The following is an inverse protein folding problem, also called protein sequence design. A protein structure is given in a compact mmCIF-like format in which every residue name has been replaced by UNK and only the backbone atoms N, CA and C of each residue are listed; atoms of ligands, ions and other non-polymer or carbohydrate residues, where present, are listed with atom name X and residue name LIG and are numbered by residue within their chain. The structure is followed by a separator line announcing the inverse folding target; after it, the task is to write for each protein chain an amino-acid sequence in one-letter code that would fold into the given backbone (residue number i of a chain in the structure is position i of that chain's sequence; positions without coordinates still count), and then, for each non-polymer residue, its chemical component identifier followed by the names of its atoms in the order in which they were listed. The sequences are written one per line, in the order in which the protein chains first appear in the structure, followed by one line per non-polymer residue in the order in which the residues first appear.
data_IF_317852805235
#
_entry.id   IF_317852805235
#
_cell.length_a   1.000
_cell.length_b   1.000
_cell.length_c   1.000
_cell.angle_alpha   90.00
_cell.angle_beta   90.00
_cell.angle_gamma   90.00
#
_symmetry.space_group_name_H-M   'P 1'
#
loop_
_entity.id
_entity.type
_entity.pdbx_description
1 polymer ?
#
# COMPACT_ATOMS: atom_id res chain seq x y z
N UNK A 1 -24.18 4.04 74.84
CA UNK A 1 -24.51 3.20 73.84
C UNK A 1 -24.18 4.13 72.70
N UNK A 2 -23.62 4.04 71.71
CA UNK A 2 -23.16 5.00 70.38
C UNK A 2 -23.23 4.01 69.57
N UNK A 3 -24.46 3.87 68.90
CA UNK A 3 -23.92 3.36 67.24
C UNK A 3 -23.02 3.73 66.19
N UNK A 4 -22.39 3.19 65.67
CA UNK A 4 -21.40 3.98 64.52
C UNK A 4 -21.95 3.25 63.41
N UNK A 5 -22.44 4.40 62.42
CA UNK A 5 -22.76 3.98 61.28
C UNK A 5 -21.70 3.84 60.54
N UNK A 6 -21.45 2.65 59.69
CA UNK A 6 -20.43 2.40 58.85
C UNK A 6 -21.24 2.82 57.21
N UNK A 7 -20.69 3.78 56.59
CA UNK A 7 -21.05 4.38 55.41
C UNK A 7 -20.19 3.02 54.32
N UNK A 8 -20.78 2.22 53.64
CA UNK A 8 -20.53 1.85 52.67
C UNK A 8 -20.41 2.34 51.39
N UNK A 9 -18.98 2.61 50.77
CA UNK A 9 -18.72 3.36 49.63
C UNK A 9 -18.74 2.71 48.82
N UNK A 10 -19.70 2.32 47.86
CA UNK A 10 -20.07 1.64 46.32
C UNK A 10 -18.85 2.13 45.79
N UNK A 11 -18.22 1.01 45.32
CA UNK A 11 -16.92 1.05 44.81
C UNK A 11 -17.54 1.74 42.68
N UNK A 12 -16.62 2.93 42.36
CA UNK A 12 -16.94 3.72 41.30
C UNK A 12 -16.29 2.98 39.91
N UNK A 13 -17.59 1.98 39.73
CA UNK A 13 -16.79 1.83 38.09
C UNK A 13 -16.43 2.91 37.25
N UNK A 14 -15.20 2.82 37.09
CA UNK A 14 -14.37 3.81 35.84
C UNK A 14 -14.61 3.45 34.96
N UNK A 15 -16.53 3.62 33.93
CA UNK A 15 -15.89 3.14 32.66
C UNK A 15 -15.07 3.86 31.99
N UNK A 16 -13.93 3.36 31.70
CA UNK A 16 -13.18 3.80 30.69
C UNK A 16 -13.54 3.88 29.47
N UNK A 17 -14.32 4.13 28.93
CA UNK A 17 -14.75 5.16 27.66
C UNK A 17 -13.59 5.08 26.66
N UNK A 18 -13.27 4.47 25.87
CA UNK A 18 -12.17 4.31 24.71
C UNK A 18 -12.54 5.34 24.07
N UNK A 19 -11.73 7.26 24.33
CA UNK A 19 -11.90 7.93 23.71
C UNK A 19 -11.70 7.73 22.46
N UNK A 20 -12.67 8.35 21.37
CA UNK A 20 -12.45 8.01 19.74
C UNK A 20 -11.35 8.68 19.42
N UNK A 21 -10.35 8.44 18.88
CA UNK A 21 -9.31 9.00 18.04
C UNK A 21 -9.81 9.08 17.08
N UNK A 22 -9.49 10.17 15.91
CA UNK A 22 -9.47 10.64 14.51
C UNK A 22 -7.55 10.67 14.46
N UNK A 23 -7.18 9.40 13.52
CA UNK A 23 -5.83 9.14 12.95
C UNK A 23 -5.28 9.93 11.68
N UNK A 24 -4.52 10.61 11.59
CA UNK A 24 -3.96 10.89 9.87
C UNK A 24 -2.91 10.01 10.02
N UNK A 25 -3.67 9.62 8.91
CA UNK A 25 -2.51 8.50 8.23
C UNK A 25 -1.95 8.66 6.49
N UNK A 26 -0.45 8.01 6.18
CA UNK A 26 -0.05 8.23 4.70
C UNK A 26 -0.04 7.02 4.72
N UNK A 27 -0.42 6.63 3.21
CA UNK A 27 -0.01 5.21 2.74
C UNK A 27 0.43 5.05 1.42
N UNK A 28 0.56 4.66 0.46
CA UNK A 28 1.10 3.81 -0.67
C UNK A 28 -0.39 3.69 -1.59
N UNK A 29 -0.43 4.25 -2.72
CA UNK A 29 -1.32 3.90 -3.47
C UNK A 29 -1.75 2.35 -3.92
N UNK A 30 -0.71 1.51 -3.96
CA UNK A 30 -0.68 0.41 -4.27
C UNK A 30 -1.41 -0.51 -3.22
N UNK A 31 -1.33 0.17 -1.98
CA UNK A 31 -2.07 -0.84 -0.92
C UNK A 31 -3.33 -0.49 -0.92
N UNK A 32 -3.97 0.89 -1.21
CA UNK A 32 -5.24 1.63 -1.35
C UNK A 32 -6.56 0.47 -1.33
N UNK A 33 -6.38 -0.47 -1.90
CA UNK A 33 -7.65 -1.51 -1.94
C UNK A 33 -7.98 -2.14 -0.63
N UNK A 34 -6.46 -2.99 -0.11
CA UNK A 34 -7.15 -3.87 1.07
C UNK A 34 -7.05 -2.50 2.22
N UNK A 35 -5.95 -1.74 2.36
CA UNK A 35 -6.25 -0.44 3.84
C UNK A 35 -7.55 0.00 3.94
N UNK A 36 -8.27 0.51 2.84
CA UNK A 36 -9.56 1.10 3.21
C UNK A 36 -10.75 -0.31 3.73
N UNK A 37 -10.87 -1.24 3.14
CA UNK A 37 -11.42 -2.42 3.28
C UNK A 37 -11.34 -2.86 4.96
N UNK A 38 -9.90 -2.55 5.21
CA UNK A 38 -9.34 -2.82 6.61
C UNK A 38 -9.68 -1.31 7.52
N UNK A 39 -9.52 -0.36 7.02
CA UNK A 39 -10.04 0.64 7.76
C UNK A 39 -11.15 0.65 8.39
N UNK A 40 -12.42 0.31 7.54
CA UNK A 40 -13.86 0.18 8.06
C UNK A 40 -13.98 -0.74 8.88
N UNK A 41 -13.23 -1.82 8.24
CA UNK A 41 -13.05 -3.09 9.57
C UNK A 41 -12.57 -2.54 11.17
N UNK A 42 -11.41 -1.80 11.31
CA UNK A 42 -11.03 -0.98 12.15
C UNK A 42 -11.76 -0.14 12.97
N UNK A 43 -12.19 0.77 11.98
CA UNK A 43 -13.08 2.18 12.71
C UNK A 43 -14.38 1.55 13.10
N UNK A 44 -15.22 0.34 12.91
CA UNK A 44 -16.14 -0.29 13.39
C UNK A 44 -15.75 -1.24 14.57
N UNK A 45 -14.92 -1.76 14.57
CA UNK A 45 -14.39 -2.69 15.76
C UNK A 45 -13.30 -1.59 16.85
N UNK A 46 -12.83 -0.77 16.85
CA UNK A 46 -12.26 0.26 17.72
C UNK A 46 -12.78 1.87 18.40
N UNK A 47 -13.76 2.14 17.37
CA UNK A 47 -14.78 3.37 17.41
C UNK A 47 -13.82 4.62 16.81
N UNK A 48 -12.11 4.43 16.55
CA UNK A 48 -11.23 5.37 16.07
C UNK A 48 -11.84 5.47 14.50
N UNK A 49 -11.55 6.78 14.24
CA UNK A 49 -11.14 7.24 12.66
C UNK A 49 -10.07 7.30 12.39
N UNK A 50 -10.29 7.08 10.95
CA UNK A 50 -8.85 6.80 10.19
C UNK A 50 -9.21 7.92 9.06
N UNK A 51 -8.27 8.73 8.68
CA UNK A 51 -8.50 9.82 7.67
C UNK A 51 -6.80 9.52 6.66
N UNK A 52 -7.41 8.93 5.63
CA UNK A 52 -6.09 8.46 4.70
C UNK A 52 -5.77 8.75 3.66
N UNK A 53 -4.24 9.55 3.52
CA UNK A 53 -3.77 10.28 2.51
C UNK A 53 -3.14 9.12 1.53
N UNK A 54 -3.52 9.44 0.79
CA UNK A 54 -1.98 8.73 -0.50
C UNK A 54 -1.55 9.30 -1.24
N UNK A 55 -0.42 8.19 -1.78
CA UNK A 55 0.53 8.99 -2.30
C UNK A 55 1.75 8.08 -3.00
N UNK A 56 2.20 8.78 -4.11
CA UNK A 56 3.89 7.98 -4.92
C UNK A 56 4.89 8.25 -4.02
N UNK A 57 5.87 7.62 -3.88
CA UNK A 57 7.09 7.45 -2.97
C UNK A 57 7.58 8.67 -2.41
N UNK A 58 7.57 9.76 -3.81
CA UNK A 58 7.95 11.02 -3.49
C UNK A 58 7.13 11.80 -2.84
N UNK A 59 5.62 12.14 -2.76
CA UNK A 59 5.11 12.27 -2.38
C UNK A 59 4.50 11.72 -1.19
N UNK A 60 4.52 10.85 -0.51
CA UNK A 60 5.07 10.40 1.22
C UNK A 60 5.47 10.62 1.58
N UNK A 61 7.28 10.99 1.12
CA UNK A 61 8.74 11.40 1.75
C UNK A 61 8.15 12.81 2.05
N UNK A 62 8.00 13.16 0.90
CA UNK A 62 7.20 15.06 1.08
C UNK A 62 6.32 15.16 2.02
N UNK A 63 5.28 14.04 2.28
CA UNK A 63 3.98 14.14 3.57
C UNK A 63 4.76 14.06 4.80
N UNK A 64 5.58 13.43 4.50
CA UNK A 64 6.52 13.11 6.19
C UNK A 64 6.89 13.83 6.52
N UNK A 65 7.98 14.27 5.83
CA UNK A 65 9.05 15.93 6.20
C UNK A 65 8.88 17.29 6.21
N UNK A 66 7.13 17.51 5.38
CA UNK A 66 6.73 18.78 5.50
C UNK A 66 6.30 19.68 6.77
N UNK A 67 6.52 18.87 7.69
CA UNK A 67 6.08 19.03 9.39
C UNK A 67 4.64 19.29 8.96
N UNK A 68 3.40 18.46 8.21
CA UNK A 68 2.06 18.25 8.35
C UNK A 68 2.22 17.12 9.27
N UNK A 69 0.97 17.45 10.04
CA UNK A 69 1.18 15.87 11.16
C UNK A 69 0.04 14.88 10.55
N UNK A 70 0.90 13.60 10.90
CA UNK A 70 0.53 12.08 11.05
C UNK A 70 0.52 11.48 11.94
N UNK A 71 -0.09 10.44 12.50
CA UNK A 71 -0.02 10.06 13.24
C UNK A 71 0.88 8.42 12.88
N UNK A 72 0.34 8.19 11.73
CA UNK A 72 1.10 6.57 11.04
C UNK A 72 0.90 6.51 9.96
N UNK A 73 2.22 5.83 9.04
CA UNK A 73 2.48 5.73 7.64
C UNK A 73 2.03 4.00 7.41
N UNK A 74 1.41 3.60 6.16
CA UNK A 74 1.38 2.63 5.69
C UNK A 74 1.77 2.42 4.28
N UNK A 75 3.21 3.00 4.08
CA UNK A 75 3.68 3.08 3.11
C UNK A 75 5.06 1.85 2.11
N UNK A 76 5.00 2.03 1.08
CA UNK A 76 6.06 1.59 0.64
C UNK A 76 7.75 1.43 1.98
N UNK A 77 7.82 0.38 1.54
CA UNK A 77 9.43 0.43 3.10
C UNK A 77 10.26 1.67 2.54
N UNK A 78 10.71 1.43 1.14
CA UNK A 78 11.26 2.48 0.42
C UNK A 78 11.87 4.19 1.14
N UNK A 79 10.17 4.91 1.14
CA UNK A 79 10.13 5.69 2.20
C UNK A 79 10.48 6.04 3.33
N UNK A 80 10.84 4.31 4.31
CA UNK A 80 11.17 4.67 6.07
C UNK A 80 12.75 4.27 5.46
N UNK A 81 13.34 4.11 3.90
CA UNK A 81 14.94 4.28 3.48
C UNK A 81 15.22 5.71 3.61
N UNK A 82 14.43 6.77 3.68
CA UNK A 82 14.82 7.48 3.10
C UNK A 82 15.15 8.34 4.85
N UNK A 83 16.66 8.70 4.80
CA UNK A 83 16.84 9.59 6.24
C UNK A 83 16.00 10.24 7.17
N UNK A 84 15.53 11.43 6.06
CA UNK A 84 14.13 12.16 7.15
C UNK A 84 13.11 11.57 7.85
N UNK A 85 12.68 11.05 6.53
CA UNK A 85 11.28 10.38 6.86
C UNK A 85 11.28 9.35 8.20
N UNK A 86 12.84 8.74 7.77
CA UNK A 86 13.06 7.34 9.13
C UNK A 86 12.66 8.01 10.74
N UNK A 87 13.66 9.13 10.97
CA UNK A 87 14.27 10.04 11.61
C UNK A 87 12.47 10.25 12.23
N UNK A 88 11.35 10.66 11.87
CA UNK A 88 9.94 10.95 11.52
C UNK A 88 9.33 9.72 12.59
N UNK A 89 9.73 8.65 12.86
CA UNK A 89 9.06 7.28 12.88
C UNK A 89 9.69 7.03 14.23
N UNK A 90 8.58 6.63 15.25
CA UNK A 90 9.28 5.93 16.67
C UNK A 90 9.41 4.40 16.39
N UNK A 91 10.51 3.44 16.99
CA UNK A 91 10.66 2.32 17.07
C UNK A 91 11.15 1.92 15.51
N UNK A 92 10.78 0.52 15.59
CA UNK A 92 10.82 -0.51 14.36
C UNK A 92 9.52 -0.08 13.76
N UNK A 93 9.67 -0.09 12.18
CA UNK A 93 8.41 -0.49 10.76
C UNK A 93 8.18 -1.85 10.68
N UNK A 94 6.91 -1.96 10.43
CA UNK A 94 6.39 -3.74 10.54
C UNK A 94 5.93 -3.81 9.18
N UNK A 95 6.33 -4.67 8.65
CA UNK A 95 6.05 -5.05 7.23
C UNK A 95 4.41 -6.02 7.89
N UNK A 96 3.61 -5.22 6.56
CA UNK A 96 2.27 -5.55 6.95
C UNK A 96 1.89 -6.42 5.40
N UNK A 97 2.21 -6.15 4.17
CA UNK A 97 1.72 -6.75 3.09
C UNK A 97 2.68 -6.64 2.01
N UNK A 98 2.83 -8.00 0.92
CA UNK A 98 4.12 -7.45 0.15
C UNK A 98 3.17 -7.82 -1.69
N UNK A 99 3.19 -7.15 -2.41
CA UNK A 99 2.69 -7.32 -3.46
C UNK A 99 3.74 -7.43 -5.21
N UNK A 100 3.86 -8.43 -5.64
CA UNK A 100 4.45 -8.73 -6.96
C UNK A 100 4.13 -7.86 -7.95
N UNK A 101 5.29 -7.83 -9.35
CA UNK A 101 4.71 -7.18 -10.40
C UNK A 101 4.23 -8.15 -11.46
N UNK A 102 3.50 -7.69 -12.23
CA UNK A 102 2.73 -8.49 -13.24
C UNK A 102 2.32 -7.68 -14.21
N UNK A 103 1.69 -8.33 -15.27
CA UNK A 103 1.32 -7.49 -16.41
C UNK A 103 -0.32 -8.34 -16.97
N UNK A 104 -1.29 -6.82 -17.14
CA UNK A 104 -2.29 -7.10 -17.64
C UNK A 104 -2.62 -6.75 -19.01
N UNK A 105 -3.77 -7.09 -19.56
CA UNK A 105 -4.61 -6.46 -21.13
C UNK A 105 -5.47 -5.98 -20.45
N UNK A 106 -6.29 -5.63 -21.36
CA UNK A 106 -7.94 -4.88 -21.87
C UNK A 106 -8.62 -6.34 -21.81
N UNK A 107 -9.60 -6.29 -20.92
CA UNK A 107 -10.27 -7.59 -20.94
C UNK A 107 -10.50 -7.88 -21.74
N UNK A 108 -10.84 -9.73 -22.61
CA UNK A 108 -10.56 -10.09 -23.53
C UNK A 108 -9.47 -9.90 -25.23
N UNK A 109 -8.82 -8.94 -24.84
CA UNK A 109 -7.16 -8.65 -25.65
C UNK A 109 -6.69 -10.08 -25.38
N UNK A 110 -6.04 -10.35 -26.72
CA UNK A 110 -4.94 -11.70 -26.89
C UNK A 110 -3.71 -11.32 -25.31
N UNK A 111 -3.39 -12.58 -24.24
CA UNK A 111 -2.56 -12.73 -23.78
C UNK A 111 -1.36 -12.62 -24.42
N UNK A 112 -0.23 -11.48 -24.52
CA UNK A 112 1.03 -12.45 -24.31
C UNK A 112 1.77 -13.47 -23.83
N UNK A 113 2.88 -13.61 -24.33
CA UNK A 113 3.87 -14.83 -23.44
C UNK A 113 4.96 -14.07 -22.60
N UNK A 114 4.65 -14.09 -21.23
CA UNK A 114 5.42 -13.71 -20.75
C UNK A 114 6.33 -14.56 -19.34
N UNK A 115 6.48 -16.00 -19.56
CA UNK A 115 6.56 -17.31 -18.67
C UNK A 115 7.79 -17.39 -18.71
N UNK A 116 8.90 -16.71 -19.31
CA UNK A 116 10.76 -16.00 -19.32
C UNK A 116 11.10 -15.17 -19.30
N UNK A 117 12.14 -14.84 -18.64
CA UNK A 117 12.32 -13.46 -18.75
C UNK A 117 12.76 -12.96 -20.11
N UNK A 118 13.06 -13.79 -20.92
CA UNK A 118 13.51 -13.55 -22.40
C UNK A 118 11.75 -13.16 -23.04
N UNK A 119 10.73 -13.99 -22.84
CA UNK A 119 9.48 -13.96 -22.91
C UNK A 119 9.01 -12.25 -22.88
N UNK A 120 9.17 -12.48 -21.68
CA UNK A 120 8.74 -10.79 -21.02
C UNK A 120 9.43 -9.27 -21.58
N UNK A 121 10.83 -9.94 -21.98
CA UNK A 121 11.52 -8.30 -22.46
C UNK A 121 10.87 -8.54 -24.16
N UNK A 122 10.41 -9.53 -24.69
CA UNK A 122 10.40 -9.31 -26.23
C UNK A 122 8.69 -9.30 -26.15
N UNK A 123 7.72 -9.50 -25.04
CA UNK A 123 6.69 -9.02 -25.19
C UNK A 123 6.76 -7.21 -24.56
N UNK A 124 7.82 -6.55 -23.83
CA UNK A 124 7.74 -5.81 -23.37
C UNK A 124 8.39 -4.43 -24.59
N UNK A 125 9.24 -5.71 -25.29
CA UNK A 125 9.65 -4.35 -26.52
C UNK A 125 8.73 -4.37 -27.81
N UNK A 126 8.12 -5.46 -28.13
CA UNK A 126 6.90 -5.18 -29.17
C UNK A 126 5.63 -4.44 -28.61
N UNK A 127 5.52 -4.18 -27.15
CA UNK A 127 4.08 -3.53 -26.71
C UNK A 127 4.52 -2.03 -27.50
N UNK A 128 3.01 -1.67 -27.78
CA UNK A 128 3.06 -0.16 -28.41
C UNK A 128 3.21 0.96 -27.19
N UNK A 129 2.65 0.55 -26.36
CA UNK A 129 2.69 1.70 -24.99
C UNK A 129 2.23 0.43 -23.45
N UNK A 130 2.76 0.89 -22.39
CA UNK A 130 2.84 0.80 -21.44
C UNK A 130 2.11 1.66 -20.41
N UNK A 131 1.20 1.61 -19.54
CA UNK A 131 0.60 2.19 -18.23
C UNK A 131 1.29 2.00 -17.03
N UNK A 132 2.10 2.68 -16.51
CA UNK A 132 2.63 2.45 -15.21
C UNK A 132 2.98 3.66 -14.64
N UNK A 133 3.70 3.92 -13.02
CA UNK A 133 4.00 4.95 -12.74
C UNK A 133 5.48 4.83 -12.08
N UNK A 134 5.80 5.68 -12.98
CA UNK A 134 7.46 5.69 -13.19
C UNK A 134 7.87 6.51 -11.07
N UNK A 135 6.90 7.25 -10.86
CA UNK A 135 7.50 7.57 -9.71
C UNK A 135 6.84 7.19 -7.94
N UNK A 136 6.98 5.79 -8.57
CA UNK A 136 6.37 4.71 -7.30
C UNK A 136 7.66 3.89 -6.98
N UNK A 137 7.25 3.20 -5.82
CA UNK A 137 8.17 2.26 -5.52
C UNK A 137 8.04 0.89 -6.50
N UNK A 138 7.38 0.63 -7.72
CA UNK A 138 7.07 -0.34 -8.57
C UNK A 138 7.82 0.58 -9.68
N UNK A 139 7.80 1.40 -9.98
CA UNK A 139 8.38 2.50 -10.50
C UNK A 139 9.93 2.05 -10.33
N UNK A 140 10.87 2.42 -8.96
CA UNK A 140 11.83 2.37 -8.83
C UNK A 140 12.27 0.45 -9.86
N UNK A 141 11.28 -0.42 -9.12
CA UNK A 141 11.66 -1.78 -9.48
C UNK A 141 11.73 -2.28 -10.30
N UNK A 142 10.57 -1.79 -11.53
CA UNK A 142 10.57 -1.88 -12.93
C UNK A 142 12.05 -1.46 -13.48
N UNK A 143 12.16 0.00 -13.35
CA UNK A 143 13.49 0.65 -14.06
C UNK A 143 14.58 -0.05 -13.90
N UNK A 144 14.81 -0.42 -12.53
CA UNK A 144 16.20 -1.65 -12.02
C UNK A 144 15.93 -3.51 -12.88
N UNK A 145 14.40 -3.72 -13.28
CA UNK A 145 14.21 -4.72 -13.73
C UNK A 145 14.73 -4.49 -15.03
N UNK A 146 14.08 -3.60 -15.86
CA UNK A 146 14.19 -3.13 -17.26
C UNK A 146 16.07 -2.60 -17.79
N UNK A 147 16.62 -1.78 -16.92
CA UNK A 147 18.32 -1.76 -17.01
C UNK A 147 18.65 -3.60 -16.98
N UNK A 148 18.51 -4.56 -16.31
CA UNK A 148 18.79 -6.20 -16.08
C UNK A 148 18.27 -6.59 -17.67
N UNK A 149 17.76 -6.39 -17.98
CA UNK A 149 17.12 -6.75 -18.95
C UNK A 149 17.41 -6.02 -20.55
N UNK A 150 17.97 -4.54 -20.59
CA UNK A 150 18.63 -4.06 -21.41
C UNK A 150 17.87 -3.59 -22.31
N UNK A 151 16.75 -3.03 -21.99
CA UNK A 151 15.38 -2.58 -22.56
C UNK A 151 15.00 -1.02 -21.88
N UNK A 152 15.91 -0.60 -20.83
CA UNK A 152 15.86 0.66 -19.93
C UNK A 152 15.16 1.76 -20.81
N UNK A 153 15.70 2.02 -22.31
CA UNK A 153 15.47 2.93 -22.81
C UNK A 153 14.10 2.86 -23.79
N UNK A 154 13.94 1.88 -24.55
CA UNK A 154 12.66 1.27 -24.92
C UNK A 154 11.56 1.69 -23.69
N UNK A 155 11.69 1.11 -23.30
CA UNK A 155 10.78 1.45 -21.82
C UNK A 155 10.53 3.12 -21.24
N UNK A 156 11.23 3.55 -21.40
CA UNK A 156 11.07 5.01 -20.79
C UNK A 156 10.29 5.56 -21.75
N UNK A 157 10.99 5.64 -23.43
CA UNK A 157 10.15 5.87 -24.70
C UNK A 157 8.42 5.59 -24.38
N UNK A 158 8.23 4.03 -24.36
CA UNK A 158 6.80 3.61 -23.90
C UNK A 158 5.79 3.89 -22.80
N UNK A 159 6.03 4.22 -22.04
CA UNK A 159 5.38 3.99 -20.54
C UNK A 159 4.75 5.53 -21.14
N UNK A 160 3.60 5.22 -20.72
CA UNK A 160 2.63 6.49 -20.52
C UNK A 160 2.32 6.34 -19.12
N UNK A 161 2.65 7.04 -18.11
CA UNK A 161 2.91 7.81 -16.86
C UNK A 161 1.50 7.76 -16.24
N UNK A 162 0.94 7.36 -14.79
CA UNK A 162 -0.52 7.17 -14.81
C UNK A 162 0.03 8.12 -13.36
N UNK A 163 -0.98 8.94 -12.93
CA UNK A 163 -0.97 10.14 -11.53
C UNK A 163 -1.40 8.48 -10.72
N UNK A 164 -2.36 7.55 -10.69
CA UNK A 164 -2.84 6.75 -9.98
C UNK A 164 -2.73 5.20 -10.01
N UNK A 165 -2.80 4.53 -9.46
CA UNK A 165 -3.40 2.92 -9.64
C UNK A 165 -4.32 2.96 -10.59
N UNK A 166 -5.55 3.42 -10.14
CA UNK A 166 -7.11 3.57 -11.04
C UNK A 166 -6.62 4.05 -12.32
N UNK A 167 -5.82 4.94 -12.00
CA UNK A 167 -5.67 5.44 -14.05
C UNK A 167 -4.86 4.36 -14.45
N UNK A 168 -4.10 3.53 -13.89
CA UNK A 168 -3.63 2.49 -15.12
C UNK A 168 -4.44 1.64 -15.72
N UNK A 169 -5.60 1.36 -14.53
CA UNK A 169 -6.92 0.04 -14.89
C UNK A 169 -7.40 1.06 -15.99
N UNK A 170 -7.57 2.18 -15.63
CA UNK A 170 -8.53 2.96 -16.84
C UNK A 170 -7.73 2.82 -18.47
N UNK A 171 -6.76 3.78 -18.06
CA UNK A 171 -5.50 3.99 -19.68
C UNK A 171 -5.87 2.43 -20.29
N UNK A 172 -5.84 0.99 -19.52
CA UNK A 172 -5.68 -0.16 -20.57
C UNK A 172 -6.94 -0.61 -21.23
N UNK A 173 -7.99 -0.43 -19.78
CA UNK A 173 -9.30 -0.38 -19.68
C UNK A 173 -10.32 0.57 -21.55
N UNK A 174 -9.33 1.64 -21.58
CA UNK A 174 -10.00 2.38 -22.51
C UNK A 174 -9.29 2.32 -24.20
N UNK A 175 -8.15 1.37 -24.04
CA UNK A 175 -7.33 1.10 -24.86
C UNK A 175 -6.52 2.49 -25.26
N UNK A 176 -6.09 3.17 -24.05
CA UNK A 176 -5.10 4.37 -24.59
C UNK A 176 -3.60 3.60 -23.78
N UNK A 177 -3.57 2.42 -23.45
CA UNK A 177 -2.11 1.75 -23.54
C UNK A 177 -2.58 0.28 -23.66
N UNK A 178 -1.33 -0.30 -24.11
CA UNK A 178 -1.86 -1.67 -24.41
C UNK A 178 -1.30 -2.62 -23.50
N UNK A 179 -0.27 -2.17 -22.41
CA UNK A 179 0.02 -3.18 -21.13
C UNK A 179 -0.21 -1.99 -19.94
N UNK A 180 -0.92 -3.10 -19.15
CA UNK A 180 -0.54 -2.73 -17.66
C UNK A 180 0.76 -3.30 -17.41
N UNK A 181 1.42 -2.74 -16.15
CA UNK A 181 2.69 -3.37 -15.69
C UNK A 181 2.52 -2.32 -14.57
N UNK A 182 2.04 -3.29 -13.63
CA UNK A 182 2.19 -2.70 -12.05
C UNK A 182 2.04 -4.19 -11.06
N UNK A 183 2.00 -3.39 -10.07
CA UNK A 183 1.50 -4.35 -8.59
C UNK A 183 0.53 -5.65 -9.14
N UNK A 184 0.18 -6.56 -8.78
CA UNK A 184 -0.61 -7.70 -9.52
C UNK A 184 -2.21 -7.56 -8.92
N UNK A 185 -1.89 -6.96 -7.56
CA UNK A 185 -3.23 -6.74 -7.00
C UNK A 185 -4.06 -5.75 -7.27
N UNK A 186 -3.35 -4.47 -7.87
CA UNK A 186 -3.64 -3.09 -8.63
C UNK A 186 -4.45 -4.12 -9.85
N UNK A 187 -4.06 -4.56 -10.28
CA UNK A 187 -4.38 -5.31 -11.82
C UNK A 187 -5.47 -6.07 -11.80
N UNK A 188 -6.12 -6.57 -10.88
CA UNK A 188 -7.53 -7.36 -10.49
C UNK A 188 -8.70 -6.26 -10.62
N UNK A 189 -8.99 -6.27 -11.60
CA UNK A 189 -10.27 -5.77 -12.09
C UNK A 189 -10.55 -5.86 -13.38
N UNK A 190 -12.36 -6.39 -13.14
CA UNK A 190 -12.99 -7.28 -14.23
C UNK A 190 -12.72 -6.56 -15.75
N UNK A 191 -12.37 -5.05 -16.30
CA UNK A 191 -11.88 -4.25 -17.27
C UNK A 191 -10.82 -5.37 -17.58
N UNK A 192 -9.66 -5.50 -16.96
CA UNK A 192 -8.66 -6.02 -17.38
C UNK A 192 -8.38 -7.86 -17.37
N UNK A 193 -7.64 -8.27 -17.88
CA UNK A 193 -7.07 -9.86 -17.76
C UNK A 193 -5.61 -9.93 -17.51
N UNK A 194 -5.41 -10.62 -16.44
CA UNK A 194 -4.15 -10.80 -15.69
C UNK A 194 -3.51 -11.69 -16.60
N UNK A 195 -1.98 -11.29 -17.09
CA UNK A 195 -1.94 -12.13 -18.32
C UNK A 195 -0.87 -13.19 -17.37
N UNK A 196 -0.14 -12.60 -16.62
CA UNK A 196 0.81 -13.49 -14.95
C UNK A 196 1.60 -12.20 -14.49
N UNK A 197 2.40 -12.85 -13.15
CA UNK A 197 3.40 -12.28 -12.65
C UNK A 197 4.73 -12.49 -13.31
N UNK A 198 5.42 -11.53 -13.25
CA UNK A 198 6.84 -11.49 -13.60
C UNK A 198 7.41 -12.90 -13.36
N UNK A 199 8.11 -13.42 -14.52
CA UNK A 199 8.79 -14.65 -14.06
C UNK A 199 10.18 -14.64 -12.69
N UNK A 200 10.00 -15.50 -12.07
CA UNK A 200 11.02 -15.92 -10.74
C UNK A 200 12.31 -14.82 -11.08
N UNK A 201 12.79 -15.31 -11.94
CA UNK A 201 14.51 -14.81 -12.54
C UNK A 201 14.10 -13.34 -12.07
N UNK A 202 13.08 -12.15 -11.99
CA UNK A 202 13.36 -10.95 -12.41
C UNK A 202 12.29 -10.55 -11.68
N UNK A 203 11.22 -11.03 -10.86
CA UNK A 203 10.63 -10.66 -10.15
C UNK A 203 10.94 -9.90 -8.95
N UNK A 204 10.28 -9.20 -8.31
CA UNK A 204 10.53 -7.97 -7.68
C UNK A 204 8.96 -7.59 -6.70
N UNK A 205 8.96 -7.62 -5.00
CA UNK A 205 7.62 -7.06 -4.77
C UNK A 205 8.06 -6.34 -3.83
N UNK A 206 6.86 -5.21 -3.99
CA UNK A 206 7.19 -3.96 -2.77
C UNK A 206 6.09 -4.40 -1.60
N UNK A 207 7.28 -4.41 -0.60
CA UNK A 207 6.49 -4.37 0.83
C UNK A 207 6.15 -3.27 1.29
N UNK A 208 5.26 -3.12 1.90
CA UNK A 208 4.38 -2.03 2.59
C UNK A 208 4.77 -2.24 4.00
N UNK A 209 4.96 -1.13 4.95
CA UNK A 209 5.53 -1.90 6.08
C UNK A 209 5.13 0.19 6.69
N UNK A 210 3.99 -0.51 8.11
CA UNK A 210 3.89 0.38 9.22
C UNK A 210 4.58 1.29 9.92
N UNK A 211 4.33 1.98 10.42
CA UNK A 211 5.89 3.04 11.10
C UNK A 211 4.67 4.25 11.92
N UNK A 212 4.98 4.08 13.29
CA UNK A 212 3.89 5.58 13.77
C UNK A 212 5.25 6.37 14.02
N UNK A 213 4.12 7.89 13.69
CA UNK A 213 5.10 9.30 13.86
C UNK A 213 5.54 8.63 15.33
N UNK A 214 7.16 9.77 15.43
CA UNK A 214 7.58 9.80 17.13
C UNK A 214 6.11 11.01 17.85
N UNK A 215 6.17 12.19 16.69
CA UNK A 215 4.92 12.91 17.99
C UNK A 215 3.85 13.02 17.41
N UNK A 216 3.12 11.97 16.99
CA UNK A 216 1.97 11.55 16.49
C UNK A 216 0.90 11.93 18.48
N UNK A 217 0.10 12.50 17.91
CA UNK A 217 -0.72 13.17 19.05
C UNK A 217 -2.07 12.20 19.67
N UNK A 218 -1.95 11.13 19.10
CA UNK A 218 -2.87 9.81 19.31
C UNK A 218 -2.03 8.22 19.30
N UNK A 219 -0.80 8.22 19.91
CA UNK A 219 0.19 7.19 19.70
C UNK A 219 -0.92 5.49 20.12
N UNK A 220 -1.58 5.47 21.45
CA UNK A 220 -2.10 4.38 21.61
C UNK A 220 -3.11 3.77 20.48
N UNK A 221 -4.15 5.01 19.85
CA UNK A 221 -4.66 4.30 19.23
C UNK A 221 -3.84 3.72 17.37
N UNK A 222 -2.59 4.84 16.97
CA UNK A 222 -1.81 4.17 16.45
C UNK A 222 -1.47 2.80 16.59
N UNK A 223 -0.57 2.61 17.62
CA UNK A 223 -0.73 1.23 17.87
C UNK A 223 -1.62 0.47 17.89
N UNK A 224 -2.91 0.42 18.24
CA UNK A 224 -4.24 -0.16 17.96
C UNK A 224 -4.22 -0.47 16.89
N UNK A 225 -4.12 0.09 15.80
CA UNK A 225 -4.30 0.32 14.21
C UNK A 225 -3.02 -0.69 13.75
N UNK A 226 -1.94 -0.46 14.11
CA UNK A 226 -0.99 -1.20 14.05
C UNK A 226 -0.92 -2.42 14.08
N UNK A 227 -1.24 -2.88 15.47
CA UNK A 227 -1.81 -4.41 15.85
C UNK A 227 -2.76 -4.90 15.32
N UNK A 228 -3.83 -4.25 14.83
CA UNK A 228 -4.68 -4.55 14.19
C UNK A 228 -4.58 -5.27 12.52
N UNK A 229 -3.49 -4.39 11.97
CA UNK A 229 -3.05 -4.53 10.43
C UNK A 229 -2.45 -5.53 10.21
N UNK A 230 -2.15 -6.59 11.34
CA UNK A 230 -1.48 -7.69 11.97
C UNK A 230 -2.39 -8.58 12.27
N UNK A 231 -3.75 -8.76 12.15
CA UNK A 231 -4.79 -9.24 12.96
C UNK A 231 -5.58 -10.45 11.86
N UNK A 232 -6.18 -11.59 12.14
CA UNK A 232 -6.38 -12.07 11.15
C UNK A 232 -7.65 -11.92 10.70
N UNK A 233 -8.65 -10.80 10.38
CA UNK A 233 -9.53 -10.25 9.82
C UNK A 233 -8.54 -9.21 8.32
N UNK A 234 -7.91 -8.68 9.47
CA UNK A 234 -6.96 -7.68 8.29
C UNK A 234 -6.06 -8.68 7.41
N UNK A 235 -5.59 -9.66 8.03
CA UNK A 235 -4.73 -10.73 7.00
C UNK A 235 -5.18 -11.14 6.12
N UNK A 236 -6.73 -11.76 6.63
CA UNK A 236 -7.67 -12.23 4.97
C UNK A 236 -8.12 -11.08 4.22
N UNK A 237 -8.32 -9.72 4.37
CA UNK A 237 -8.80 -9.03 3.53
C UNK A 237 -7.46 -8.87 2.50
N UNK A 238 -6.38 -8.61 3.26
CA UNK A 238 -4.76 -8.86 2.38
C UNK A 238 -4.46 -9.59 1.29
N UNK A 239 -4.90 -11.26 1.97
CA UNK A 239 -4.76 -12.38 1.05
C UNK A 239 -5.92 -12.01 -0.08
N UNK A 240 -7.15 -11.91 0.25
CA UNK A 240 -8.59 -11.58 -0.56
C UNK A 240 -8.44 -10.77 -1.46
N UNK A 241 -7.87 -9.44 -1.56
CA UNK A 241 -7.08 -8.45 -2.51
C UNK A 241 -5.56 -8.95 -3.15
N UNK A 242 -5.49 -10.17 -3.22
CA UNK A 242 -4.04 -10.64 -4.07
C UNK A 242 -2.75 -10.22 -3.42
N UNK A 243 -2.53 -9.93 -2.31
CA UNK A 243 -1.71 -9.53 -1.73
C UNK A 243 -1.41 -10.58 -0.78
N UNK A 244 0.70 -10.63 -0.39
CA UNK A 244 0.70 -11.47 0.64
C UNK A 244 0.97 -10.69 2.11
N UNK A 245 0.63 -11.71 3.14
CA UNK A 245 0.73 -10.66 4.61
C UNK A 245 2.15 -10.09 4.84
N UNK A 246 2.63 -9.05 5.67
CA UNK A 246 3.80 -9.04 6.00
C UNK A 246 4.37 -10.36 6.86
#
# INVERSE_FOLDING_TARGET
MMASSRTSAKPETRDDAVQSAELQVIAGGGIAGPLNEIAVLFERASGHKLVIRYGTTPELILMATSGAPFDLGVVPRDVWNDAGARALVSGPTLDVARAGIGVAVRAGAPKPDIGTAGALRETLIRAKSIASIPASATGTQLAGIYERLGIGADMQAKTKAQPTPKAIVEAVANDDAELAVFLLNVLIDPRLDIVGAFPAEVQREVVYAAGIAADSKQPEAAEAFVTYLLSPPAVAVIKAKGMTPG
#
